data_IF_655668359880
#
_entry.id   IF_655668359880
#
_cell.length_a   1.000
_cell.length_b   1.000
_cell.length_c   1.000
_cell.angle_alpha   90.00
_cell.angle_beta   90.00
_cell.angle_gamma   90.00
#
_symmetry.space_group_name_H-M   'P 1'
#
loop_
_entity.id
_entity.type
_entity.pdbx_description
1 polymer ?
#
# COMPACT_ATOMS: atom_id res chain seq x y z
N UNK A 1 -6.08 -15.74 -13.90
CA UNK A 1 -5.94 -14.60 -12.52
C UNK A 1 -7.25 -13.42 -12.80
N UNK A 2 -8.15 -13.25 -12.06
CA UNK A 2 -9.06 -11.99 -12.52
C UNK A 2 -8.38 -10.69 -12.56
N UNK A 3 -8.54 -9.30 -13.51
CA UNK A 3 -7.98 -8.65 -13.77
C UNK A 3 -7.89 -7.43 -12.36
N UNK A 4 -8.60 -7.62 -11.70
CA UNK A 4 -8.61 -6.84 -10.23
C UNK A 4 -7.65 -7.70 -9.43
N UNK A 5 -7.60 -8.78 -9.36
CA UNK A 5 -6.51 -9.49 -8.23
C UNK A 5 -5.07 -8.95 -9.12
N UNK A 6 -4.73 -9.23 -10.25
CA UNK A 6 -3.57 -8.44 -11.06
C UNK A 6 -2.79 -7.47 -11.06
N UNK A 7 -4.50 -5.75 -11.28
CA UNK A 7 -4.16 -4.96 -10.74
C UNK A 7 -3.78 -4.70 -9.23
N UNK A 8 -4.61 -5.27 -8.47
CA UNK A 8 -4.47 -5.72 -6.86
C UNK A 8 -3.10 -5.32 -6.58
N UNK A 9 -2.48 -6.75 -7.11
CA UNK A 9 -0.85 -6.59 -6.67
C UNK A 9 0.14 -5.94 -7.15
N UNK A 10 -0.18 -5.58 -8.30
CA UNK A 10 0.57 -4.23 -8.88
C UNK A 10 0.82 -3.50 -7.64
N UNK A 11 -0.66 -2.70 -7.05
CA UNK A 11 -1.32 -2.04 -6.25
C UNK A 11 -0.29 -1.74 -4.86
N UNK A 12 -0.26 -3.31 -4.82
CA UNK A 12 0.51 -3.58 -3.16
C UNK A 12 1.86 -3.70 -3.04
N UNK A 13 2.78 -3.92 -4.41
CA UNK A 13 3.87 -3.91 -4.61
C UNK A 13 4.26 -2.13 -4.75
N UNK A 14 3.43 -1.35 -5.57
CA UNK A 14 3.30 0.03 -5.59
C UNK A 14 3.80 0.63 -4.00
N UNK A 15 2.95 -0.08 -2.97
CA UNK A 15 2.21 0.57 -1.44
C UNK A 15 3.60 0.27 -1.02
N UNK A 16 4.08 -0.68 -1.06
CA UNK A 16 5.68 -1.82 -0.43
C UNK A 16 6.81 -0.17 -1.08
N UNK A 17 7.00 -0.32 -2.09
CA UNK A 17 8.18 0.88 -2.35
C UNK A 17 7.95 1.87 -2.44
N UNK A 18 6.67 2.57 -2.20
CA UNK A 18 6.69 4.04 -1.52
C UNK A 18 6.96 4.27 -0.29
N UNK A 19 6.38 3.05 0.55
CA UNK A 19 6.89 2.97 2.04
C UNK A 19 8.29 2.89 2.13
N UNK A 20 9.20 2.01 1.51
CA UNK A 20 10.38 1.78 1.19
C UNK A 20 11.09 2.97 1.42
N UNK A 21 11.14 3.31 0.55
CA UNK A 21 11.54 5.03 -0.33
C UNK A 21 11.39 5.80 0.51
N UNK A 22 10.30 6.49 1.09
CA UNK A 22 9.84 7.36 2.32
C UNK A 22 10.72 7.10 3.35
N UNK A 23 10.56 5.27 3.67
CA UNK A 23 11.48 5.56 5.05
C UNK A 23 13.16 5.12 4.97
N UNK A 24 13.48 4.86 3.99
CA UNK A 24 15.02 4.63 3.76
C UNK A 24 15.11 6.58 3.50
N UNK A 25 14.89 6.93 2.77
CA UNK A 25 15.48 8.09 2.29
C UNK A 25 15.31 9.29 3.96
N UNK A 26 14.51 8.95 4.87
CA UNK A 26 14.78 9.80 6.04
C UNK A 26 15.86 8.89 7.00
N UNK A 27 16.11 7.40 7.15
CA UNK A 27 16.49 6.99 7.57
C UNK A 27 17.99 7.46 7.04
N UNK A 28 18.40 7.74 5.76
CA UNK A 28 20.00 8.40 5.77
C UNK A 28 20.00 9.97 6.40
N UNK A 29 19.10 10.26 5.60
CA UNK A 29 18.77 12.28 6.05
C UNK A 29 18.22 12.84 7.62
N UNK A 30 18.12 11.58 8.35
CA UNK A 30 17.75 11.75 10.29
C UNK A 30 16.65 13.09 10.20
N UNK A 31 15.75 13.43 8.61
CA UNK A 31 15.19 14.15 8.85
C UNK A 31 14.44 14.58 7.65
N UNK A 32 12.89 14.40 8.74
CA UNK A 32 11.62 14.42 7.60
C UNK A 32 11.42 15.62 7.03
N UNK A 33 12.07 15.85 5.67
CA UNK A 33 11.26 16.34 5.08
C UNK A 33 10.18 16.15 4.07
N UNK A 34 9.05 17.65 3.80
CA UNK A 34 7.80 17.40 3.36
C UNK A 34 7.52 16.15 2.46
N UNK A 35 8.77 16.21 1.34
CA UNK A 35 8.51 14.83 0.23
C UNK A 35 7.99 13.62 0.60
N UNK A 36 8.89 13.35 1.72
CA UNK A 36 8.76 12.09 2.29
C UNK A 36 7.23 11.93 2.86
N UNK A 37 6.26 12.93 3.48
CA UNK A 37 4.78 12.92 3.77
C UNK A 37 4.18 12.64 2.72
N UNK A 38 4.52 13.41 1.31
CA UNK A 38 3.95 12.47 -0.04
C UNK A 38 3.98 10.93 -0.37
N UNK A 39 5.21 10.98 0.02
CA UNK A 39 5.42 9.04 -0.33
C UNK A 39 4.71 8.52 0.67
N UNK A 40 4.37 8.66 1.65
CA UNK A 40 3.73 8.11 2.25
C UNK A 40 2.35 8.29 2.18
N UNK A 41 1.81 9.05 1.90
CA UNK A 41 0.35 9.78 1.09
C UNK A 41 0.03 8.99 0.06
N UNK A 42 1.09 8.70 -0.75
CA UNK A 42 1.19 8.06 -2.34
C UNK A 42 1.12 6.40 -2.00
N UNK A 43 1.57 6.03 -0.92
CA UNK A 43 1.70 4.75 -0.54
C UNK A 43 0.59 4.17 0.65
N UNK A 44 -0.46 5.22 0.78
CA UNK A 44 -1.64 4.98 1.67
C UNK A 44 -2.70 4.72 0.68
N UNK A 45 -2.38 5.92 -0.63
CA UNK A 45 -3.35 6.15 -1.59
C UNK A 45 -3.12 4.47 -2.10
N UNK A 46 -2.02 4.41 -2.94
CA UNK A 46 -2.05 2.59 -3.68
C UNK A 46 -2.44 1.30 -2.70
N UNK A 47 -2.02 1.87 -1.29
CA UNK A 47 -2.86 0.61 -0.52
C UNK A 47 -4.08 0.53 -0.58
N UNK A 48 -4.99 1.56 -0.05
CA UNK A 48 -6.32 1.71 -0.01
C UNK A 48 -7.04 0.98 -1.17
N UNK A 49 -6.33 1.63 -2.52
CA UNK A 49 -6.89 1.41 -3.89
C UNK A 49 -6.67 -0.31 -3.83
N UNK A 50 -5.30 -1.17 -3.36
CA UNK A 50 -5.37 -2.44 -3.70
C UNK A 50 -6.26 -3.01 -2.96
N UNK A 51 -6.38 -2.73 -1.90
CA UNK A 51 -7.54 -2.98 -0.37
C UNK A 51 -9.03 -2.62 -1.43
N UNK A 52 -9.26 -2.06 -1.92
CA UNK A 52 -10.76 -1.90 -2.59
C UNK A 52 -10.92 -3.05 -3.49
N UNK A 53 -9.90 -3.08 -4.33
CA UNK A 53 -10.06 -3.67 -5.83
C UNK A 53 -10.06 -5.30 -5.16
N UNK A 54 -8.99 -5.98 -4.05
CA UNK A 54 -9.60 -6.95 -3.27
C UNK A 54 -11.19 -6.98 -2.64
N UNK A 55 -11.49 -6.06 -2.03
CA UNK A 55 -12.67 -5.94 -1.61
C UNK A 55 -13.84 -6.03 -2.96
N UNK A 56 -13.75 -5.46 -3.96
CA UNK A 56 -14.59 -5.52 -4.93
C UNK A 56 -14.84 -6.96 -6.08
N UNK A 57 -13.25 -7.61 -5.86
CA UNK A 57 -13.49 -9.20 -5.97
C UNK A 57 -14.31 -10.08 -5.36
N UNK A 58 -14.00 -9.65 -3.48
CA UNK A 58 -14.44 -10.57 -2.96
C UNK A 58 -16.06 -10.59 -2.65
N UNK A 59 -16.19 -9.32 -2.91
CA UNK A 59 -17.70 -8.90 -2.24
C UNK A 59 -17.87 -8.66 -0.44
N UNK A 60 -16.80 -9.34 0.13
CA UNK A 60 -16.74 -8.69 1.55
C UNK A 60 -15.37 -8.83 2.19
N UNK A 61 -15.70 -8.48 3.33
CA UNK A 61 -14.08 -8.43 4.43
C UNK A 61 -14.10 -10.00 4.93
N UNK A 62 -13.37 -10.30 4.68
CA UNK A 62 -12.38 -11.71 5.30
C UNK A 62 -11.65 -11.14 6.33
N UNK A 63 -11.95 -11.84 7.52
CA UNK A 63 -11.24 -11.13 8.57
C UNK A 63 -9.97 -12.67 9.25
N UNK A 64 -8.52 -12.33 8.25
CA UNK A 64 -7.85 -13.62 8.51
C UNK A 64 -6.57 -12.95 9.34
N UNK A 65 -5.64 -13.72 9.56
CA UNK A 65 -4.53 -12.90 10.24
C UNK A 65 -3.82 -11.88 9.44
N UNK A 66 -3.69 -12.18 8.06
CA UNK A 66 -3.09 -11.18 7.25
C UNK A 66 -4.03 -10.38 7.37
N UNK A 67 -5.04 -10.11 6.72
CA UNK A 67 -6.23 -8.92 6.41
C UNK A 67 -6.30 -8.23 7.47
N UNK A 68 -6.48 -8.64 9.12
CA UNK A 68 -6.00 -7.66 10.40
C UNK A 68 -4.88 -7.45 10.27
N UNK A 69 -3.65 -7.57 10.11
CA UNK A 69 -2.16 -7.28 10.11
C UNK A 69 -2.13 -6.30 9.35
N UNK A 70 -2.53 -6.82 7.80
CA UNK A 70 -2.39 -5.68 7.02
C UNK A 70 -3.05 -4.52 6.53
N UNK A 71 -4.74 -4.48 7.17
CA UNK A 71 -5.27 -3.18 7.17
C UNK A 71 -4.70 -2.20 8.05
#
# INVERSE_FOLDING_TARGET
MTPLIFWGAIFFTLALVFYSVGIWNDFYHKQLKKWHLVMFGLGVITDSLGTLLMYLHVGHLIFTAHSISGF
#
